data_IF_722661228011
#
_entry.id   IF_722661228011
#
_cell.length_a   1.000
_cell.length_b   1.000
_cell.length_c   1.000
_cell.angle_alpha   90.00
_cell.angle_beta   90.00
_cell.angle_gamma   90.00
#
_symmetry.space_group_name_H-M   'P 1'
#
loop_
_entity.id
_entity.type
_entity.pdbx_description
1 polymer ?
#
# COMPACT_ATOMS: atom_id res chain seq x y z
N UNK A 1 -14.08 2.71 3.21
CA UNK A 1 -13.28 3.17 2.23
C UNK A 1 -13.42 3.12 1.22
N UNK A 2 -13.89 3.96 0.12
CA UNK A 2 -14.52 3.63 -1.02
C UNK A 2 -13.06 2.95 -2.01
N UNK A 3 -13.90 1.64 -2.41
CA UNK A 3 -12.64 0.69 -3.17
C UNK A 3 -11.93 1.80 -4.36
N UNK A 4 -11.87 2.83 -4.85
CA UNK A 4 -10.83 3.32 -5.90
C UNK A 4 -10.05 4.28 -4.44
N UNK A 5 -10.65 4.52 -4.05
CA UNK A 5 -9.36 4.89 -2.29
C UNK A 5 -8.50 3.59 -2.04
N UNK A 6 -8.88 2.78 -1.87
CA UNK A 6 -8.28 2.23 -1.37
C UNK A 6 -7.02 1.12 -1.80
N UNK A 7 -7.82 1.04 -3.41
CA UNK A 7 -6.71 0.74 -4.28
C UNK A 7 -5.47 1.82 -4.60
N UNK A 8 -5.93 3.08 -4.62
CA UNK A 8 -5.46 3.83 -4.98
C UNK A 8 -3.99 4.42 -3.95
N UNK A 9 -4.25 3.54 -2.65
CA UNK A 9 -3.22 4.01 -1.51
C UNK A 9 -2.77 3.19 -1.77
N UNK A 10 -3.38 1.53 -1.74
CA UNK A 10 -2.33 0.49 -1.53
C UNK A 10 -1.64 0.47 -2.96
N UNK A 11 -1.87 0.66 -4.22
CA UNK A 11 -0.76 0.66 -5.22
C UNK A 11 0.72 1.90 -4.81
N UNK A 12 0.02 3.33 -4.40
CA UNK A 12 0.99 4.29 -4.44
C UNK A 12 1.69 3.42 -3.19
N UNK A 13 1.32 3.18 -1.87
CA UNK A 13 2.33 2.26 -1.01
C UNK A 13 3.25 1.38 -1.66
N UNK A 14 3.06 0.74 -2.73
CA UNK A 14 3.42 -0.74 -3.21
C UNK A 14 4.65 0.24 -4.16
N UNK A 15 4.02 0.98 -4.82
CA UNK A 15 5.52 1.74 -5.62
C UNK A 15 6.05 2.32 -4.91
N UNK A 16 6.07 3.29 -3.68
CA UNK A 16 6.92 3.92 -2.85
C UNK A 16 7.59 2.92 -1.97
N UNK A 17 6.96 1.89 -1.46
CA UNK A 17 8.45 0.99 -1.04
C UNK A 17 9.05 0.01 -1.78
N UNK A 18 8.96 -0.29 -3.27
CA UNK A 18 9.18 -0.59 -3.97
C UNK A 18 10.42 0.78 -4.09
N UNK A 19 10.42 1.61 -4.27
CA UNK A 19 11.48 2.65 -5.00
C UNK A 19 12.01 2.57 -3.69
N UNK A 20 11.47 2.81 -2.59
CA UNK A 20 12.83 2.84 -1.77
C UNK A 20 13.75 1.98 -1.67
N UNK A 21 13.09 0.35 -1.42
CA UNK A 21 13.60 -1.16 -1.92
C UNK A 21 14.89 -1.01 -2.73
N UNK A 22 14.54 -0.56 -4.49
CA UNK A 22 15.55 -0.35 -5.26
C UNK A 22 16.33 0.50 -4.95
N UNK A 23 16.05 1.31 -4.30
CA UNK A 23 16.91 3.36 -4.83
C UNK A 23 17.75 2.69 -3.13
N UNK A 24 17.73 1.92 -2.28
CA UNK A 24 18.65 1.58 -2.08
C UNK A 24 20.02 0.43 -2.28
N UNK A 25 19.69 0.27 -3.34
CA UNK A 25 20.60 -0.74 -4.15
C UNK A 25 21.60 0.20 -4.95
N UNK A 26 21.07 1.28 -5.59
CA UNK A 26 21.55 2.32 -6.21
C UNK A 26 22.35 3.36 -5.54
N UNK A 27 22.03 3.56 -4.50
CA UNK A 27 22.74 4.61 -3.46
C UNK A 27 23.43 4.01 -2.49
N UNK A 28 24.73 3.78 -2.99
CA UNK A 28 26.02 3.70 -2.60
C UNK A 28 26.76 4.22 -1.65
N UNK A 29 26.27 5.65 -1.91
CA UNK A 29 26.61 6.11 -1.41
C UNK A 29 26.02 6.51 0.31
N UNK A 30 25.04 5.92 1.13
CA UNK A 30 24.80 6.27 2.19
C UNK A 30 25.14 5.37 3.21
N UNK A 31 25.07 5.49 4.49
CA UNK A 31 25.31 4.63 5.55
C UNK A 31 24.52 3.80 6.24
N UNK A 32 23.16 4.49 5.61
CA UNK A 32 21.75 4.11 6.00
C UNK A 32 20.80 2.90 5.12
N UNK A 33 21.87 2.25 4.03
CA UNK A 33 21.07 1.25 3.44
C UNK A 33 19.76 0.72 3.57
N UNK A 34 20.53 0.03 5.37
CA UNK A 34 19.79 -0.90 5.77
C UNK A 34 18.40 -0.03 6.31
N UNK A 35 18.38 1.08 6.53
CA UNK A 35 17.56 1.63 7.20
C UNK A 35 16.62 1.87 6.04
N UNK A 36 17.06 2.61 4.96
CA UNK A 36 16.20 2.61 3.62
C UNK A 36 15.49 1.05 3.40
N UNK A 37 16.03 0.66 3.61
CA UNK A 37 15.44 -1.21 3.10
C UNK A 37 14.65 -1.65 4.00
N UNK A 38 14.90 -1.68 5.10
CA UNK A 38 14.05 -2.17 6.21
C UNK A 38 12.44 -0.81 6.33
N UNK A 39 12.80 0.65 5.95
CA UNK A 39 11.38 1.01 5.88
C UNK A 39 10.80 0.71 4.61
N UNK A 40 11.36 0.82 3.12
CA UNK A 40 11.25 -0.06 2.29
C UNK A 40 10.02 -1.05 2.04
N UNK A 41 10.59 -2.02 2.73
CA UNK A 41 9.89 -3.80 3.17
C UNK A 41 9.20 -3.48 4.03
N UNK A 42 9.01 -2.50 4.81
CA UNK A 42 7.64 -2.24 5.95
C UNK A 42 6.33 -2.07 5.17
N UNK A 43 6.84 -0.51 4.26
CA UNK A 43 6.00 0.16 3.32
C UNK A 43 5.58 -0.98 2.20
N UNK A 44 6.53 -1.67 1.78
CA UNK A 44 5.64 -2.55 0.64
C UNK A 44 4.92 -4.07 1.36
N UNK A 45 4.87 -4.61 2.30
CA UNK A 45 3.61 -5.19 3.01
C UNK A 45 2.75 -4.87 3.26
N UNK A 46 2.88 -3.31 4.14
CA UNK A 46 1.79 -2.58 4.29
C UNK A 46 1.32 -2.68 3.02
N UNK A 47 1.63 -2.15 1.97
CA UNK A 47 0.57 -1.74 0.70
C UNK A 47 -0.04 -2.59 0.28
N UNK A 48 0.24 -3.96 0.49
CA UNK A 48 -0.04 -5.24 0.08
C UNK A 48 -1.14 -5.54 0.88
N UNK A 49 -1.03 -5.41 1.87
CA UNK A 49 -1.99 -5.21 3.10
C UNK A 49 -3.43 -4.67 2.77
N UNK A 50 -2.92 -3.48 2.72
CA UNK A 50 -3.92 -2.21 2.37
C UNK A 50 -4.60 -2.45 1.33
N UNK A 51 -4.12 -3.18 0.00
CA UNK A 51 -4.87 -3.61 -1.18
C UNK A 51 -5.62 -4.96 -0.90
N UNK A 52 -4.70 -5.92 -0.34
CA UNK A 52 -5.80 -7.20 -0.31
C UNK A 52 -7.14 -7.20 0.71
N UNK A 53 -7.37 -5.76 1.72
CA UNK A 53 -7.88 -5.95 2.74
C UNK A 53 -9.46 -5.20 1.86
N UNK A 54 -9.77 -6.38 1.39
CA UNK A 54 -11.53 -6.55 1.00
C UNK A 54 -12.67 -6.23 1.64
N UNK A 55 -12.18 -6.70 3.05
CA UNK A 55 -13.40 -6.82 4.14
C UNK A 55 -14.35 -5.35 3.96
N UNK A 56 -13.64 -4.16 4.12
CA UNK A 56 -14.46 -3.07 4.24
C UNK A 56 -15.17 -2.70 2.48
N UNK A 57 -14.92 -3.03 1.38
CA UNK A 57 -15.43 -3.05 0.58
C UNK A 57 -16.88 -3.71 0.57
N UNK A 58 -16.90 -5.17 0.79
CA UNK A 58 -18.16 -5.70 1.22
C UNK A 58 -18.69 -5.40 2.01
N UNK A 59 -19.00 -4.63 3.23
CA UNK A 59 -19.46 -3.96 3.51
C UNK A 59 -19.85 -2.76 3.09
N UNK A 60 -19.63 -1.69 2.31
CA UNK A 60 -19.78 -0.73 2.02
C UNK A 60 -20.88 -0.77 0.80
N UNK A 61 -20.86 -2.14 0.09
CA UNK A 61 -21.52 -2.82 -0.97
C UNK A 61 -22.88 -3.60 -0.34
N UNK A 62 -22.65 -3.94 1.07
CA UNK A 62 -24.01 -3.81 1.22
C UNK A 62 -24.77 -3.33 1.84
N UNK A 63 -23.97 -2.20 2.14
CA UNK A 63 -25.10 -0.80 3.09
C UNK A 63 -25.11 0.17 1.93
N UNK A 64 -24.76 0.45 0.59
CA UNK A 64 -24.88 0.66 -0.65
C UNK A 64 -26.05 -0.11 -1.75
N UNK A 65 -26.16 -1.52 -1.14
CA UNK A 65 -27.15 -2.02 -2.32
C UNK A 65 -28.43 -2.45 -1.19
N UNK A 66 -28.57 -1.85 -0.01
CA UNK A 66 -29.77 -1.69 0.54
C UNK A 66 -30.68 -0.29 0.63
N UNK A 67 -29.77 0.76 0.39
CA UNK A 67 -30.90 1.99 -0.44
C UNK A 67 -31.43 1.35 -1.62
N UNK A 68 -32.82 0.62 -1.55
CA UNK A 68 -33.81 0.90 -2.61
C UNK A 68 -34.39 2.16 -2.50
N UNK A 69 -34.59 2.44 -4.04
CA UNK A 69 -34.70 4.21 -4.20
C UNK A 69 -34.23 5.43 -3.79
#
# INVERSE_FOLDING_TARGET
MNTTSRAITGILMILFGTSLLVGSFFWEATDSIWVSAFYGLILFVLGWFVLLNKKEDEIEQIKSGGKKK
#
